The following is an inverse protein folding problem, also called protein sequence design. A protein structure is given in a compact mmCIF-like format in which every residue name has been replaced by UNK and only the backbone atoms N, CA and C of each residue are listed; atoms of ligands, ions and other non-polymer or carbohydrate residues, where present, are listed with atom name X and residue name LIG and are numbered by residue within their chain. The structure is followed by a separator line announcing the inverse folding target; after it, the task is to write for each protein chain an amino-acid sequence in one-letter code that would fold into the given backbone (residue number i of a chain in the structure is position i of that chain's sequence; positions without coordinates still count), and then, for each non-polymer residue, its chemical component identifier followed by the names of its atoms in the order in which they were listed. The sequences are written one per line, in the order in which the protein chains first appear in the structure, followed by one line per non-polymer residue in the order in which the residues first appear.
data_IF_695681033918
#
_entry.id   IF_695681033918
#
_cell.length_a   1.000
_cell.length_b   1.000
_cell.length_c   1.000
_cell.angle_alpha   90.00
_cell.angle_beta   90.00
_cell.angle_gamma   90.00
#
_symmetry.space_group_name_H-M   'P 1'
#
loop_
_entity.id
_entity.type
_entity.pdbx_description
1 polymer ?
#
# COMPACT_ATOMS: atom_id res chain seq x y z
N UNK A 1 17.62 23.43 -11.94
CA UNK A 1 16.55 22.43 -12.95
C UNK A 1 17.36 20.99 -11.98
N UNK A 2 16.45 20.91 -10.77
CA UNK A 2 16.23 19.16 -10.29
C UNK A 2 14.76 18.94 -10.87
N UNK A 3 15.20 17.81 -11.67
CA UNK A 3 14.19 16.94 -12.41
C UNK A 3 13.01 16.18 -10.80
N UNK A 4 12.20 17.20 -10.77
CA UNK A 4 11.30 16.62 -9.57
C UNK A 4 10.77 15.39 -9.73
N UNK A 5 10.36 14.31 -9.89
CA UNK A 5 9.79 12.80 -10.50
C UNK A 5 8.86 13.34 -10.45
N UNK A 6 8.05 13.03 -12.05
CA UNK A 6 6.77 12.74 -12.19
C UNK A 6 6.23 11.23 -11.59
N UNK A 7 5.62 11.33 -10.38
CA UNK A 7 5.00 10.73 -9.93
C UNK A 7 3.60 10.66 -10.48
N UNK A 8 3.53 10.93 -11.46
CA UNK A 8 1.84 10.49 -12.32
C UNK A 8 1.53 9.62 -12.92
N UNK A 9 2.40 8.70 -13.18
CA UNK A 9 2.17 7.88 -14.41
C UNK A 9 2.48 6.40 -14.08
N UNK A 10 2.08 5.92 -12.89
CA UNK A 10 1.81 4.53 -12.33
C UNK A 10 0.31 4.64 -12.25
N UNK A 11 -0.75 3.87 -12.39
CA UNK A 11 -2.08 4.12 -12.12
C UNK A 11 -2.14 3.44 -10.54
N UNK A 12 -1.65 3.20 -10.07
CA UNK A 12 -1.34 2.58 -8.84
C UNK A 12 -0.56 3.61 -7.78
N UNK A 13 -1.29 4.41 -6.55
CA UNK A 13 -0.13 4.45 -5.61
C UNK A 13 0.63 3.94 -4.78
N UNK A 14 1.78 4.56 -5.15
CA UNK A 14 2.93 3.91 -4.36
C UNK A 14 3.00 2.86 -3.44
N UNK A 15 2.09 3.45 -2.31
CA UNK A 15 1.39 2.49 -1.61
C UNK A 15 1.29 0.90 -1.66
N UNK A 16 0.37 0.62 -2.72
CA UNK A 16 -0.52 -0.93 -3.13
C UNK A 16 0.67 -1.49 -3.71
N UNK A 17 1.52 -0.84 -4.36
CA UNK A 17 3.13 -1.90 -5.10
C UNK A 17 3.25 -2.77 -4.07
N UNK A 18 4.08 -1.72 -3.06
CA UNK A 18 4.95 -2.19 -2.18
C UNK A 18 4.13 -3.04 -1.10
N UNK A 19 2.67 -3.30 -0.89
CA UNK A 19 2.21 -3.83 -0.25
C UNK A 19 2.24 -5.62 -0.68
N UNK A 20 2.23 -5.38 -2.12
CA UNK A 20 1.69 -6.73 -3.09
C UNK A 20 2.86 -7.75 -2.67
N UNK A 21 4.21 -6.90 -3.33
CA UNK A 21 5.25 -7.28 -3.21
C UNK A 21 6.02 -7.73 -1.95
N UNK A 22 5.67 -7.41 -0.93
CA UNK A 22 5.88 -7.84 0.53
C UNK A 22 5.26 -9.13 0.78
N UNK A 23 3.65 -8.94 0.13
CA UNK A 23 2.92 -10.55 0.32
C UNK A 23 3.65 -11.30 -0.44
N UNK A 24 3.90 -11.24 -1.78
CA UNK A 24 4.62 -12.30 -2.64
C UNK A 24 6.06 -12.81 -2.24
N UNK A 25 6.89 -11.97 -1.63
CA UNK A 25 8.14 -12.38 -0.34
C UNK A 25 7.72 -13.01 0.71
N UNK A 26 6.63 -12.36 1.48
CA UNK A 26 6.62 -13.36 2.72
C UNK A 26 5.69 -14.55 2.47
N UNK A 27 4.46 -14.75 1.53
CA UNK A 27 4.31 -15.78 0.96
C UNK A 27 5.00 -16.74 0.24
N UNK A 28 5.80 -16.30 -0.36
CA UNK A 28 6.59 -17.14 -0.88
C UNK A 28 7.71 -17.86 -0.07
N UNK A 29 8.43 -17.69 0.70
CA UNK A 29 9.11 -18.06 2.05
C UNK A 29 8.17 -18.53 3.12
N UNK A 30 6.87 -17.91 3.31
CA UNK A 30 6.66 -18.83 4.25
C UNK A 30 5.73 -20.50 3.89
N UNK A 31 5.44 -19.88 2.73
CA UNK A 31 5.20 -21.43 2.32
C UNK A 31 6.49 -22.35 2.15
N UNK A 32 7.55 -22.11 2.13
CA UNK A 32 8.38 -23.61 2.16
C UNK A 32 9.06 -23.89 3.41
N UNK A 33 9.04 -22.54 4.29
CA UNK A 33 9.22 -22.86 5.90
C UNK A 33 8.05 -23.75 6.41
N UNK A 34 6.80 -23.55 6.16
CA UNK A 34 5.40 -24.43 6.62
C UNK A 34 5.65 -26.27 6.34
N UNK A 35 6.12 -26.06 5.02
CA UNK A 35 5.95 -27.13 4.58
C UNK A 35 7.22 -28.61 5.50
N UNK A 36 8.10 -27.56 6.08
CA UNK A 36 9.18 -28.37 7.17
C UNK A 36 8.06 -28.79 8.23
N UNK A 37 7.35 -27.15 8.67
CA UNK A 37 7.25 -27.61 10.41
C UNK A 37 5.85 -28.53 10.15
N UNK A 38 5.22 -28.46 8.96
CA UNK A 38 3.42 -29.31 8.51
C UNK A 38 4.02 -31.40 8.92
N UNK A 39 5.49 -31.28 8.00
CA UNK A 39 5.85 -33.00 8.01
C UNK A 39 6.41 -33.28 9.41
N UNK A 40 7.16 -32.41 10.22
CA UNK A 40 7.78 -32.71 11.55
C UNK A 40 6.78 -32.89 12.16
N UNK A 41 5.87 -31.98 12.44
CA UNK A 41 4.57 -31.97 13.21
C UNK A 41 3.21 -33.07 13.17
N UNK A 42 3.64 -33.16 12.25
CA UNK A 42 2.22 -34.20 11.42
C UNK A 42 2.63 -34.98 10.42
N UNK A 43 3.03 -36.08 11.11
CA UNK A 43 3.29 -37.44 10.54
C UNK A 43 2.67 -38.04 9.70
N UNK A 44 1.08 -38.51 10.00
CA UNK A 44 0.08 -38.56 8.56
C UNK A 44 -0.61 -37.64 7.66
N UNK A 45 0.33 -36.29 8.00
CA UNK A 45 -0.74 -35.19 7.14
C UNK A 45 -0.51 -35.58 5.64
N UNK A 46 -1.10 -35.17 4.60
CA UNK A 46 -0.61 -35.25 2.94
C UNK A 46 -0.57 -33.85 2.84
N UNK A 47 0.75 -33.60 2.72
CA UNK A 47 1.13 -32.36 2.52
C UNK A 47 2.36 -32.75 0.95
N UNK A 48 2.08 -32.48 0.04
CA UNK A 48 2.53 -33.01 -1.52
C UNK A 48 4.02 -31.70 -1.22
N UNK A 49 4.89 -31.98 -1.26
CA UNK A 49 6.37 -31.13 -1.55
C UNK A 49 6.38 -30.44 -3.06
N UNK A 50 5.55 -31.05 -4.13
CA UNK A 50 5.84 -30.40 -5.05
C UNK A 50 4.65 -29.53 -5.30
N UNK A 51 3.71 -29.07 -4.73
CA UNK A 51 2.57 -28.54 -4.88
C UNK A 51 2.72 -26.98 -3.84
N UNK A 52 3.55 -27.09 -2.92
CA UNK A 52 4.31 -26.27 -1.91
C UNK A 52 5.13 -25.72 -2.44
N UNK A 53 6.28 -26.01 -3.23
CA UNK A 53 7.28 -25.15 -4.08
C UNK A 53 6.63 -25.03 -5.13
N UNK A 54 5.62 -24.96 -5.85
CA UNK A 54 4.77 -24.14 -6.42
C UNK A 54 4.26 -23.37 -6.45
N UNK A 55 3.77 -23.28 -5.15
CA UNK A 55 3.06 -22.48 -4.77
C UNK A 55 3.72 -21.16 -4.10
N UNK A 56 4.92 -21.82 -3.38
CA UNK A 56 5.99 -20.80 -2.96
C UNK A 56 6.76 -19.85 -3.34
N UNK A 57 7.22 -20.94 -4.72
CA UNK A 57 7.86 -20.05 -5.68
C UNK A 57 7.55 -19.34 -6.58
N UNK A 58 6.12 -19.50 -7.02
CA UNK A 58 5.41 -18.97 -8.26
C UNK A 58 5.35 -16.93 -7.67
N UNK A 59 4.99 -16.38 -6.33
CA UNK A 59 4.92 -15.69 -5.76
C UNK A 59 6.31 -14.90 -6.30
N UNK A 60 6.90 -15.34 -6.08
CA UNK A 60 8.94 -15.10 -5.95
C UNK A 60 9.57 -14.65 -7.38
N UNK A 61 8.90 -15.99 -8.33
CA UNK A 61 8.80 -15.56 -9.67
C UNK A 61 8.03 -14.18 -10.13
N UNK A 62 6.76 -13.84 -9.92
CA UNK A 62 6.26 -13.07 -10.32
C UNK A 62 6.52 -11.68 -10.08
N UNK A 63 7.56 -11.71 -8.77
CA UNK A 63 8.26 -10.78 -7.67
C UNK A 63 9.81 -10.08 -9.16
N UNK A 64 10.17 -11.33 -9.23
CA UNK A 64 11.22 -11.02 -9.83
C UNK A 64 11.06 -11.01 -11.72
N UNK A 65 9.67 -11.44 -11.78
CA UNK A 65 9.53 -10.47 -13.44
C UNK A 65 8.81 -9.49 -13.11
N UNK A 66 8.33 -8.86 -12.51
CA UNK A 66 7.77 -7.40 -11.93
C UNK A 66 9.05 -6.28 -12.01
N UNK A 67 10.16 -6.57 -11.76
CA UNK A 67 11.45 -5.91 -12.17
C UNK A 67 11.86 -6.33 -13.61
N UNK A 68 11.47 -7.60 -14.13
CA UNK A 68 12.60 -7.48 -15.32
C UNK A 68 11.64 -7.01 -16.72
N UNK A 69 9.92 -7.40 -16.88
CA UNK A 69 9.22 -7.48 -17.96
C UNK A 69 8.27 -6.38 -17.71
N UNK A 70 8.68 -5.47 -18.79
CA UNK A 70 7.51 -4.18 -18.33
C UNK A 70 5.78 -4.97 -18.25
N UNK A 71 5.57 -5.64 -18.57
CA UNK A 71 4.24 -5.69 -19.25
C UNK A 71 3.59 -6.62 -17.59
N UNK A 72 4.37 -7.17 -17.34
CA UNK A 72 4.34 -7.92 -15.99
C UNK A 72 4.77 -6.67 -14.82
N UNK A 73 4.98 -5.51 -14.76
CA UNK A 73 5.19 -4.92 -13.92
C UNK A 73 3.56 -3.95 -14.22
N UNK A 74 3.38 -3.58 -15.57
CA UNK A 74 1.95 -2.93 -15.48
C UNK A 74 0.81 -3.92 -14.97
N UNK A 75 1.01 -4.69 -14.84
CA UNK A 75 0.09 -6.03 -14.53
C UNK A 75 0.25 -6.92 -13.07
N UNK A 76 1.00 -6.35 -12.71
CA UNK A 76 1.71 -6.77 -11.37
C UNK A 76 0.12 -7.06 -10.17
N UNK A 77 -0.74 -6.16 -9.82
CA UNK A 77 -1.37 -6.21 -8.96
C UNK A 77 -1.92 -7.16 -9.22
N UNK A 78 -2.83 -6.89 -10.84
CA UNK A 78 -3.84 -8.36 -10.99
C UNK A 78 -3.42 -9.80 -10.88
N UNK A 79 -2.21 -9.98 -11.48
CA UNK A 79 -1.79 -11.06 -11.21
C UNK A 79 -1.60 -11.50 -9.89
N UNK A 80 -1.32 -10.25 -8.64
CA UNK A 80 -0.79 -11.19 -7.25
C UNK A 80 -2.68 -11.53 -6.27
N UNK A 81 -3.66 -10.45 -7.09
CA UNK A 81 -4.68 -10.79 -6.70
C UNK A 81 -5.40 -12.57 -7.24
N UNK A 82 -4.85 -12.34 -8.82
CA UNK A 82 -5.17 -14.13 -8.75
C UNK A 82 -4.35 -15.22 -8.33
N UNK A 83 -3.39 -15.04 -8.22
CA UNK A 83 -2.45 -15.46 -7.07
C UNK A 83 -3.07 -15.60 -6.01
N UNK A 84 -3.47 -14.61 -5.08
CA UNK A 84 -4.27 -14.52 -3.89
C UNK A 84 -5.42 -15.99 -3.89
N UNK A 85 -6.53 -15.98 -5.03
CA UNK A 85 -7.30 -16.84 -5.18
C UNK A 85 -6.87 -18.19 -5.40
N UNK A 86 -5.89 -18.30 -6.19
CA UNK A 86 -5.15 -19.56 -6.31
C UNK A 86 -4.77 -20.25 -4.98
N UNK A 87 -3.74 -19.45 -4.30
CA UNK A 87 -3.41 -20.22 -3.07
C UNK A 87 -4.47 -20.19 -1.94
N UNK A 88 -5.78 -19.31 -2.02
CA UNK A 88 -6.82 -19.72 -1.32
C UNK A 88 -7.03 -20.99 -1.57
N UNK A 89 -7.51 -21.31 -2.77
CA UNK A 89 -8.08 -22.15 -3.46
C UNK A 89 -7.01 -23.49 -2.66
N UNK A 90 -5.98 -23.34 -3.51
CA UNK A 90 -5.28 -24.67 -2.60
C UNK A 90 -4.98 -25.23 -1.10
N UNK A 91 -4.49 -23.90 -0.42
CA UNK A 91 -5.04 -24.05 1.10
C UNK A 91 -6.28 -24.61 1.32
N UNK A 92 -7.81 -24.29 1.39
CA UNK A 92 -8.82 -25.36 1.58
C UNK A 92 -8.72 -26.65 0.64
N UNK A 93 -8.54 -26.87 -0.59
CA UNK A 93 -8.17 -28.52 -0.57
C UNK A 93 -7.02 -29.12 -0.15
N UNK A 94 -6.14 -28.16 0.35
CA UNK A 94 -5.24 -28.94 1.67
C UNK A 94 -6.26 -29.40 2.80
N UNK A 95 -6.74 -28.71 3.53
CA UNK A 95 -7.48 -28.45 4.35
C UNK A 95 -8.35 -29.78 4.04
N UNK A 96 -9.18 -29.66 2.90
CA UNK A 96 -10.14 -30.76 2.47
C UNK A 96 -9.35 -31.98 2.22
N UNK A 97 -8.32 -32.53 2.11
CA UNK A 97 -7.30 -33.66 2.08
C UNK A 97 -7.13 -34.19 3.04
N UNK A 98 -6.64 -33.21 4.21
CA UNK A 98 -6.34 -33.75 5.21
C UNK A 98 -7.66 -33.57 6.33
N UNK A 99 -8.61 -33.83 5.87
CA UNK A 99 -10.01 -34.04 6.84
C UNK A 99 -10.05 -33.23 7.87
N UNK A 100 -9.69 -31.43 7.33
CA UNK A 100 -9.98 -30.72 8.16
C UNK A 100 -9.63 -30.76 9.48
N UNK A 101 -8.01 -31.18 9.92
CA UNK A 101 -7.14 -31.50 10.99
C UNK A 101 -7.14 -29.92 11.71
N UNK A 102 -7.07 -29.63 12.66
CA UNK A 102 -6.98 -28.53 13.72
C UNK A 102 -5.65 -28.24 13.31
N UNK A 103 -4.86 -28.51 12.88
CA UNK A 103 -3.44 -27.49 12.88
C UNK A 103 -3.53 -27.11 11.53
N UNK A 104 -4.32 -27.26 10.14
CA UNK A 104 -4.14 -26.84 8.75
C UNK A 104 -4.83 -25.48 9.13
N UNK A 105 -6.50 -26.43 9.70
CA UNK A 105 -7.13 -24.99 10.01
C UNK A 105 -6.55 -23.70 10.75
N UNK A 106 -5.85 -23.88 11.78
CA UNK A 106 -5.54 -22.68 12.10
C UNK A 106 -4.30 -21.81 11.47
N UNK A 107 -3.57 -22.43 10.84
CA UNK A 107 -2.55 -21.97 9.54
C UNK A 107 -3.16 -21.29 8.97
N UNK A 108 -4.03 -21.90 8.18
CA UNK A 108 -5.51 -21.41 7.31
C UNK A 108 -6.23 -19.68 7.58
N UNK A 109 -6.60 -19.67 8.79
CA UNK A 109 -7.00 -18.46 9.38
C UNK A 109 -5.76 -17.53 9.14
N UNK A 110 -4.48 -17.76 10.00
CA UNK A 110 -3.80 -16.47 9.90
C UNK A 110 -2.93 -15.83 8.85
N UNK A 111 -3.23 -16.94 7.90
CA UNK A 111 -3.02 -16.85 6.30
C UNK A 111 -4.41 -15.67 5.57
N UNK A 112 -5.38 -16.32 5.94
CA UNK A 112 -6.65 -15.66 5.44
C UNK A 112 -6.71 -13.85 6.24
N UNK A 113 -6.26 -14.05 7.46
CA UNK A 113 -6.29 -12.50 8.34
C UNK A 113 -5.33 -12.26 7.27
N UNK A 114 -3.71 -12.54 7.46
CA UNK A 114 -2.95 -11.80 6.67
C UNK A 114 -3.11 -11.11 5.42
N UNK A 115 -3.78 -11.85 4.72
CA UNK A 115 -4.44 -11.19 3.22
C UNK A 115 -5.34 -10.26 3.15
N UNK A 116 -6.09 -10.50 4.53
CA UNK A 116 -7.66 -9.48 4.33
C UNK A 116 -6.78 -8.07 4.44
N UNK A 117 -5.72 -7.47 5.21
CA UNK A 117 -4.59 -6.83 5.14
C UNK A 117 -4.53 -6.31 3.98
N UNK A 118 -4.02 -6.38 3.01
CA UNK A 118 -3.47 -6.42 1.64
C UNK A 118 -4.17 -5.40 0.75
N UNK A 119 -5.49 -5.51 0.94
CA UNK A 119 -6.73 -5.34 -0.25
C UNK A 119 -6.40 -3.55 0.17
N UNK A 120 -7.10 -3.01 -1.14
CA UNK A 120 -7.19 -1.82 -1.07
C UNK A 120 -8.34 -0.92 -1.09
N UNK A 121 -9.42 -1.93 -1.67
CA UNK A 121 -10.58 -1.61 -2.27
C UNK A 121 -11.55 -2.61 -1.79
N UNK A 122 -12.77 -2.03 -1.16
CA UNK A 122 -13.72 -3.09 -0.27
C UNK A 122 -14.21 -4.24 -1.33
N UNK A 123 -14.48 -4.20 -2.46
CA UNK A 123 -15.09 -4.82 -3.87
C UNK A 123 -14.07 -6.08 -3.94
N UNK A 124 -12.38 -5.91 -3.53
CA UNK A 124 -11.04 -6.64 -3.41
C UNK A 124 -11.61 -7.95 -2.67
N UNK A 125 -12.33 -7.14 -1.28
CA UNK A 125 -12.71 -8.18 0.06
C UNK A 125 -13.79 -9.19 -0.38
N UNK A 126 -14.63 -7.75 -1.03
CA UNK A 126 -15.45 -8.90 -0.88
C UNK A 126 -15.55 -9.89 -2.19
N UNK A 127 -15.04 -9.90 -2.92
CA UNK A 127 -14.74 -11.23 -3.86
C UNK A 127 -14.12 -12.42 -3.47
N UNK A 128 -13.14 -11.65 -2.24
CA UNK A 128 -12.20 -12.76 -1.45
C UNK A 128 -13.04 -13.59 -0.47
N UNK A 129 -13.95 -12.83 0.26
CA UNK A 129 -14.59 -13.18 0.93
C UNK A 129 -16.00 -14.30 0.40
N UNK A 130 -16.35 -13.93 -0.63
CA UNK A 130 -17.72 -14.55 -1.50
C UNK A 130 -16.72 -15.82 -1.64
N UNK A 131 -15.81 -15.67 -2.58
CA UNK A 131 -14.64 -17.15 -2.99
C UNK A 131 -14.18 -17.89 -1.93
N UNK A 132 -13.77 -17.69 -0.87
CA UNK A 132 -13.76 -18.22 0.22
C UNK A 132 -14.68 -19.13 1.13
N UNK A 133 -15.89 -18.58 1.04
CA UNK A 133 -17.04 -19.29 1.78
C UNK A 133 -17.77 -20.45 0.46
N UNK A 134 -17.52 -19.78 -0.73
CA UNK A 134 -17.81 -20.98 -1.69
C UNK A 134 -16.91 -22.37 -1.81
N UNK A 135 -15.70 -22.13 -1.60
CA UNK A 135 -14.52 -23.03 -1.53
C UNK A 135 -14.66 -24.02 -0.31
N UNK A 136 -15.08 -23.22 1.05
CA UNK A 136 -15.20 -23.72 2.26
C UNK A 136 -16.55 -24.76 2.56
N UNK A 137 -17.56 -24.08 1.61
CA UNK A 137 -18.95 -24.77 1.47
C UNK A 137 -18.85 -25.87 0.76
N UNK A 138 -18.12 -26.15 -0.59
CA UNK A 138 -17.95 -27.26 -1.57
C UNK A 138 -17.21 -27.89 -0.75
N UNK A 139 -15.77 -27.62 0.06
CA UNK A 139 -15.33 -28.49 0.77
C UNK A 139 -15.34 -29.52 1.81
N UNK A 140 -16.30 -28.58 2.52
CA UNK A 140 -17.57 -29.39 3.74
C UNK A 140 -18.59 -30.59 3.00
N UNK A 141 -19.10 -30.17 2.07
CA UNK A 141 -19.94 -30.61 0.85
C UNK A 141 -19.31 -32.49 0.67
N UNK A 142 -18.11 -32.38 0.16
CA UNK A 142 -17.39 -33.45 -0.20
C UNK A 142 -16.60 -33.95 0.83
N UNK A 143 -16.44 -33.63 2.01
CA UNK A 143 -15.94 -34.04 3.04
C UNK A 143 -16.39 -35.47 3.68
N UNK A 144 -15.95 -36.39 3.49
CA UNK A 144 -16.80 -37.57 4.42
C UNK A 144 -16.74 -37.77 5.96
N UNK A 145 -15.45 -37.33 6.41
CA UNK A 145 -15.18 -37.26 7.68
C UNK A 145 -14.52 -35.68 8.04
N UNK A 146 -15.15 -35.19 8.97
CA UNK A 146 -14.53 -33.91 9.84
C UNK A 146 -14.35 -33.60 10.96
N UNK A 147 -13.09 -33.53 11.13
CA UNK A 147 -12.44 -33.34 12.06
C UNK A 147 -12.81 -32.38 13.65
N UNK A 148 -13.21 -31.21 12.41
CA UNK A 148 -13.78 -29.79 13.63
C UNK A 148 -15.25 -29.73 12.46
N UNK A 149 -15.86 -29.64 13.52
CA UNK A 149 -17.68 -29.07 13.60
C UNK A 149 -17.48 -28.08 12.59
N UNK A 150 -18.26 -27.57 11.00
CA UNK A 150 -18.38 -26.77 10.43
C UNK A 150 -18.73 -25.61 11.01
N UNK A 151 -20.10 -25.12 12.55
CA UNK A 151 -20.12 -24.43 12.89
C UNK A 151 -19.29 -23.33 13.43
N UNK A 152 -18.13 -23.68 14.12
CA UNK A 152 -17.28 -22.93 14.71
C UNK A 152 -16.52 -22.11 13.47
N UNK A 153 -15.55 -23.18 12.49
CA UNK A 153 -15.10 -23.09 11.47
C UNK A 153 -15.71 -21.74 10.70
N UNK A 154 -17.42 -21.58 10.54
CA UNK A 154 -17.33 -20.34 9.56
C UNK A 154 -17.42 -19.12 11.00
N UNK A 155 -17.82 -19.11 11.82
CA UNK A 155 -17.67 -18.43 12.99
C UNK A 155 -16.61 -17.18 13.01
N UNK A 156 -15.71 -18.00 13.29
CA UNK A 156 -14.51 -17.56 13.24
C UNK A 156 -14.08 -16.98 11.87
N UNK A 157 -14.51 -17.35 10.67
CA UNK A 157 -14.06 -17.11 9.73
C UNK A 157 -14.63 -15.53 9.22
N UNK A 158 -16.03 -15.74 9.53
CA UNK A 158 -16.61 -14.76 9.68
C UNK A 158 -16.23 -13.31 10.52
N UNK A 159 -15.99 -14.00 11.83
CA UNK A 159 -15.21 -12.58 12.49
C UNK A 159 -13.79 -12.30 11.54
N UNK A 160 -12.83 -12.89 11.27
CA UNK A 160 -12.05 -12.62 10.56
C UNK A 160 -12.50 -11.59 9.37
N UNK A 161 -13.45 -11.97 8.82
CA UNK A 161 -13.91 -11.10 7.56
C UNK A 161 -14.20 -9.82 7.87
N UNK A 162 -15.17 -10.03 9.50
CA UNK A 162 -15.48 -8.34 9.92
C UNK A 162 -14.83 -7.75 10.41
N UNK A 163 -13.62 -8.21 10.74
CA UNK A 163 -12.44 -7.17 11.23
C UNK A 163 -11.39 -6.84 10.08
N UNK A 164 -10.93 -7.87 8.91
CA UNK A 164 -10.68 -7.19 7.60
C UNK A 164 -11.55 -6.06 7.27
N UNK A 165 -13.16 -6.37 7.33
CA UNK A 165 -14.46 -4.97 6.89
C UNK A 165 -13.90 -3.85 7.24
N UNK A 166 -13.93 -4.00 8.81
CA UNK A 166 -13.77 -2.76 9.82
C UNK A 166 -12.60 -2.08 9.38
N UNK A 167 -11.20 -2.90 9.44
CA UNK A 167 -10.17 -2.13 9.20
C UNK A 167 -9.82 -1.83 7.80
N UNK A 168 -10.47 -2.11 6.76
CA UNK A 168 -10.41 -1.79 5.31
C UNK A 168 -10.71 -0.51 5.47
N UNK A 169 -12.50 -0.36 5.75
CA UNK A 169 -13.00 0.91 6.16
C UNK A 169 -12.40 2.18 6.70
N UNK A 170 -11.62 1.79 7.56
CA UNK A 170 -11.19 2.70 8.54
C UNK A 170 -9.72 3.18 7.59
N UNK A 171 -9.00 2.42 7.02
CA UNK A 171 -7.96 2.35 6.19
C UNK A 171 -8.40 3.37 5.21
N UNK A 172 -9.27 3.32 4.12
CA UNK A 172 -9.58 4.23 3.26
C UNK A 172 -10.41 5.54 3.88
N UNK A 173 -11.03 5.84 4.71
CA UNK A 173 -11.45 6.88 5.54
C UNK A 173 -10.18 7.73 5.90
N UNK A 174 -9.28 7.05 6.25
CA UNK A 174 -7.99 8.10 6.68
C UNK A 174 -7.16 8.14 5.34
N UNK A 175 -7.14 7.28 4.84
CA UNK A 175 -6.47 8.01 3.72
C UNK A 175 -7.12 8.85 2.76
N UNK A 176 -8.38 9.05 2.89
CA UNK A 176 -9.72 10.00 2.00
C UNK A 176 -8.99 11.51 2.72
N UNK A 177 -9.03 11.59 4.35
CA UNK A 177 -9.48 12.66 5.32
C UNK A 177 -7.76 13.19 5.00
N UNK A 178 -6.52 12.16 5.44
CA UNK A 178 -5.24 13.09 4.13
C UNK A 178 -5.15 13.30 3.30
N UNK A 179 -5.77 12.56 2.50
CA UNK A 179 -5.59 14.00 0.82
C UNK A 179 -6.45 14.89 0.97
N UNK A 180 -7.58 15.37 1.76
CA UNK A 180 -7.88 16.28 1.52
C UNK A 180 -7.36 17.56 2.11
N UNK A 181 -6.61 16.83 3.28
CA UNK A 181 -5.95 17.71 4.61
C UNK A 181 -4.34 18.12 3.35
N UNK A 182 -3.80 17.16 2.65
CA UNK A 182 -2.83 17.71 1.84
C UNK A 182 -2.98 18.54 1.14
N UNK A 183 -4.28 18.27 0.53
CA UNK A 183 -4.89 19.32 -0.84
C UNK A 183 -5.48 20.83 -0.17
N UNK A 184 -5.42 20.64 0.64
CA UNK A 184 -5.66 22.11 1.64
C UNK A 184 -4.36 22.77 1.58
N UNK A 185 -3.55 21.86 2.39
CA UNK A 185 -2.39 22.46 2.92
C UNK A 185 -1.37 22.94 1.22
N UNK A 186 -1.67 22.08 -0.11
CA UNK A 186 -1.01 22.99 -1.22
C UNK A 186 -1.43 24.14 -1.75
N UNK A 187 -2.97 23.67 -1.37
CA UNK A 187 -3.98 24.89 -1.78
C UNK A 187 -3.24 26.65 -1.14
N UNK A 188 -3.66 26.22 0.52
CA UNK A 188 -3.22 27.24 1.13
C UNK A 188 -0.90 27.86 0.91
N UNK A 189 -0.40 26.67 1.03
CA UNK A 189 1.27 27.06 0.19
C UNK A 189 1.24 27.54 -1.53
N UNK A 190 -0.27 27.49 -1.63
CA UNK A 190 0.36 28.44 -3.23
C UNK A 190 -0.48 29.95 -2.95
N UNK A 191 -1.36 29.52 -2.48
CA UNK A 191 -1.49 30.85 -2.12
C UNK A 191 -0.73 32.01 -1.28
N UNK A 192 -0.04 31.37 -0.45
CA UNK A 192 0.98 32.29 0.57
C UNK A 192 2.32 32.87 -0.41
N UNK A 193 2.56 32.07 -1.48
CA UNK A 193 3.54 31.46 -2.57
C UNK A 193 3.53 32.98 -3.75
N UNK A 194 2.21 33.21 -3.65
CA UNK A 194 1.17 34.23 -4.80
C UNK A 194 1.67 35.35 -4.16
N UNK A 195 1.31 35.50 -3.11
CA UNK A 195 1.07 36.87 -2.01
C UNK A 195 2.29 37.06 -2.03
N UNK A 196 3.80 36.09 -1.57
CA UNK A 196 4.85 36.77 -1.34
C UNK A 196 5.40 37.30 -2.72
N UNK A 197 4.92 36.62 -3.98
CA UNK A 197 5.21 36.99 -5.30
C UNK A 197 4.90 38.25 -5.47
N UNK A 198 3.57 38.57 -4.78
CA UNK A 198 2.82 39.74 -5.26
C UNK A 198 3.73 40.88 -4.75
N UNK A 199 3.70 40.48 -3.72
CA UNK A 199 4.31 41.22 -2.59
C UNK A 199 5.69 42.07 -3.31
N UNK A 200 6.65 40.95 -3.61
CA UNK A 200 7.75 41.38 -4.00
C UNK A 200 7.73 42.19 -5.62
N UNK A 201 6.48 41.82 -6.67
CA UNK A 201 6.16 42.17 -7.17
C UNK A 201 6.17 43.94 -7.31
N UNK A 202 5.37 44.50 -6.04
CA UNK A 202 5.18 45.49 -5.36
C UNK A 202 6.35 46.42 -5.18
N UNK A 203 7.17 45.18 -4.10
CA UNK A 203 8.20 46.06 -3.86
C UNK A 203 9.29 46.20 -4.86
N UNK A 204 9.35 45.53 -6.06
CA UNK A 204 10.30 45.83 -7.22
C UNK A 204 9.73 47.20 -8.31
N UNK A 205 8.52 47.44 -8.14
CA UNK A 205 8.01 48.37 -8.91
C UNK A 205 8.03 49.95 -8.01
N UNK A 206 8.34 49.81 -6.68
CA UNK A 206 8.18 51.05 -5.74
C UNK A 206 9.64 51.31 -5.69
N UNK A 207 10.70 50.26 -5.78
CA UNK A 207 12.15 50.80 -5.62
C UNK A 207 12.66 51.80 -7.05
N UNK A 208 13.13 52.97 -6.92
CA UNK A 208 13.94 53.41 -8.22
C UNK A 208 14.98 53.08 -8.75
N UNK A 209 15.37 53.48 -9.27
CA UNK A 209 16.70 52.59 -9.86
C UNK A 209 17.84 53.45 -9.49
N UNK A 210 18.32 52.37 -9.33
CA UNK A 210 19.77 52.74 -8.84
C UNK A 210 20.38 54.18 -9.05
N UNK A 211 20.33 54.76 -10.16
CA UNK A 211 20.61 55.88 -11.14
C UNK A 211 19.60 57.09 -10.39
N UNK A 212 18.43 56.51 -10.00
CA UNK A 212 17.52 57.61 -9.15
C UNK A 212 18.09 57.45 -7.91
N UNK A 213 18.01 56.61 -7.43
CA UNK A 213 18.30 56.58 -5.88
C UNK A 213 20.08 57.17 -5.93
N UNK A 214 20.95 56.94 -6.51
CA UNK A 214 21.97 57.71 -6.19
C UNK A 214 22.08 59.11 -6.33
N UNK A 215 21.17 59.59 -7.17
CA UNK A 215 20.73 60.94 -7.30
C UNK A 215 20.65 61.91 -6.00
N UNK A 216 19.34 61.42 -5.72
CA UNK A 216 18.46 61.81 -4.30
C UNK A 216 19.50 61.42 -3.17
N UNK A 217 19.97 60.46 -3.04
CA UNK A 217 20.39 60.26 -2.00
C UNK A 217 22.36 60.24 -1.41
N UNK A 218 22.56 61.59 -1.92
CA UNK A 218 24.64 61.92 -2.17
C UNK A 218 24.56 61.43 -0.40
N UNK A 219 24.39 61.32 0.50
CA UNK A 219 25.07 61.05 1.77
C UNK A 219 23.87 59.94 2.66
N UNK A 220 23.54 59.15 1.88
CA UNK A 220 22.17 58.34 2.51
C UNK A 220 23.03 56.52 1.85
N UNK A 221 22.50 55.50 2.34
CA UNK A 221 22.66 53.95 1.92
C UNK A 221 21.61 53.47 1.80
N UNK A 222 21.26 52.78 0.94
CA UNK A 222 20.35 51.66 0.70
C UNK A 222 21.00 50.06 0.97
N UNK A 223 20.35 49.82 2.21
CA UNK A 223 21.13 48.15 2.57
C UNK A 223 19.67 47.49 1.80
N UNK A 224 19.63 46.80 1.45
CA UNK A 224 18.83 45.38 0.88
C UNK A 224 19.17 44.16 1.22
N UNK A 225 18.66 43.69 2.32
CA UNK A 225 19.04 42.17 2.67
C UNK A 225 18.07 41.20 2.06
N UNK A 226 17.68 40.33 1.28
CA UNK A 226 16.71 39.48 1.09
C UNK A 226 17.23 38.28 2.21
N UNK A 227 15.92 37.92 2.89
CA UNK A 227 15.96 36.64 3.48
C UNK A 227 15.10 35.67 2.49
N UNK A 228 14.60 36.15 2.01
CA UNK A 228 13.73 35.21 1.00
C UNK A 228 13.17 36.00 -0.20
N UNK A 229 12.26 35.34 -1.00
CA UNK A 229 11.62 36.04 -1.66
C UNK A 229 11.07 37.63 -2.40
N UNK A 230 10.33 37.81 -0.67
CA UNK A 230 10.70 39.45 -0.40
C UNK A 230 12.06 39.45 0.44
N UNK A 231 12.26 41.15 0.03
CA UNK A 231 13.49 41.56 0.96
C UNK A 231 12.86 42.75 2.27
N UNK A 232 13.94 42.76 2.74
CA UNK A 232 13.62 44.57 3.50
C UNK A 232 14.94 45.21 3.22
N UNK A 233 13.93 46.24 2.79
CA UNK A 233 14.81 47.47 2.50
C UNK A 233 14.82 48.02 3.23
N UNK A 234 16.28 48.46 3.66
CA UNK A 234 16.47 49.84 5.10
C UNK A 234 16.90 51.20 4.29
N UNK A 235 16.11 52.23 4.25
CA UNK A 235 17.14 53.42 3.73
C UNK A 235 17.47 54.21 4.73
N UNK A 236 18.65 54.98 5.10
CA UNK A 236 19.21 55.25 6.57
C UNK A 236 19.51 56.57 5.77
N UNK A 237 20.03 57.46 6.33
CA UNK A 237 21.15 58.31 6.06
C UNK A 237 22.20 59.32 7.10
N UNK A 238 23.46 59.67 6.27
CA UNK A 238 24.50 59.06 6.86
C UNK A 238 24.49 61.54 7.44
N UNK A 239 24.11 61.47 8.55
CA UNK A 239 24.75 62.58 9.06
C UNK A 239 25.64 62.68 10.24
#
# INVERSE_FOLDING_TARGET
MKKYFDIKETPFGYDEAATYRALCLFSGIMHLIFHYIYIFTIKEAIDPFWQRMLVGFVPLIVLWLESNIAWVKKHFILLCMIMIHANNFWFIYLMYINQFMPEYYTGYFIVVMAIGFTFSRLSQLFWFVISTMVYLVVAFLLSTEIHISPIPAFSIIAAIFLLAWILLHLKITFNNRLNEKNLQLEIKNKEITDSINYAKRIQDAILPSANQLNKYLKDGFVLYVPKDIVAGIFIGWNT
#
